data_IF_841980361714
#
_entry.id   IF_841980361714
#
_cell.length_a   1.000
_cell.length_b   1.000
_cell.length_c   1.000
_cell.angle_alpha   90.00
_cell.angle_beta   90.00
_cell.angle_gamma   90.00
#
_symmetry.space_group_name_H-M   'P 1'
#
loop_
_entity.id
_entity.type
_entity.pdbx_description
1 polymer ?
#
# COMPACT_ATOMS: atom_id res chain seq x y z
N UNK A 1 9.14 63.01 27.60
CA UNK A 1 9.34 61.64 27.90
C UNK A 1 8.08 60.94 26.58
N UNK A 2 7.74 62.03 25.35
CA UNK A 2 6.64 61.49 24.96
C UNK A 2 7.61 61.08 23.11
N UNK A 3 8.39 61.15 23.03
CA UNK A 3 9.15 61.18 22.06
C UNK A 3 9.78 59.59 21.62
N UNK A 4 10.40 58.89 22.68
CA UNK A 4 10.69 57.39 22.86
C UNK A 4 9.79 56.50 22.63
N UNK A 5 8.72 56.64 23.23
CA UNK A 5 7.22 55.61 23.49
C UNK A 5 6.95 55.57 21.19
N UNK A 6 6.66 56.33 20.44
CA UNK A 6 6.29 57.01 19.52
C UNK A 6 7.06 55.89 18.35
N UNK A 7 8.68 56.00 18.80
CA UNK A 7 9.32 55.29 17.66
C UNK A 7 9.10 53.80 18.16
N UNK A 8 9.09 53.15 19.16
CA UNK A 8 9.23 51.81 20.04
C UNK A 8 8.29 51.29 19.06
N UNK A 9 7.13 51.77 18.57
CA UNK A 9 5.99 51.42 18.38
C UNK A 9 5.48 51.32 16.39
N UNK A 10 6.62 52.21 16.02
CA UNK A 10 7.17 52.11 14.81
C UNK A 10 7.37 51.16 14.22
N UNK A 11 8.76 50.77 14.97
CA UNK A 11 10.16 49.90 14.95
C UNK A 11 8.99 48.53 15.05
N UNK A 12 7.88 48.34 15.94
CA UNK A 12 7.32 47.03 16.24
C UNK A 12 6.68 46.67 15.45
N UNK A 13 5.74 47.46 14.52
CA UNK A 13 4.88 47.48 13.80
C UNK A 13 5.56 46.47 12.28
N UNK A 14 6.83 47.75 12.09
CA UNK A 14 7.52 47.23 10.84
C UNK A 14 7.88 45.78 10.93
N UNK A 15 8.51 45.93 11.96
CA UNK A 15 8.86 44.17 12.37
C UNK A 15 7.97 42.92 12.07
N UNK A 16 6.89 43.52 12.73
CA UNK A 16 5.65 42.62 12.65
C UNK A 16 4.95 42.05 11.12
N UNK A 17 5.04 43.25 10.40
CA UNK A 17 5.09 43.13 8.90
C UNK A 17 6.19 42.66 8.19
N UNK A 18 7.48 42.70 8.24
CA UNK A 18 8.12 41.54 7.89
C UNK A 18 7.77 40.80 7.96
N UNK A 19 8.11 39.87 9.23
CA UNK A 19 7.51 38.48 9.76
C UNK A 19 6.57 37.71 9.58
N UNK A 20 4.92 38.84 9.31
CA UNK A 20 4.48 38.13 7.97
C UNK A 20 4.18 38.26 7.20
N UNK A 21 4.92 39.22 6.18
CA UNK A 21 5.30 38.83 4.83
C UNK A 21 6.32 37.70 4.53
N UNK A 22 7.43 37.52 5.40
CA UNK A 22 7.91 35.97 5.23
C UNK A 22 7.49 34.59 5.48
N UNK A 23 6.26 35.24 6.18
CA UNK A 23 5.21 33.76 7.06
C UNK A 23 4.66 33.39 5.97
N UNK A 24 3.66 34.27 4.66
CA UNK A 24 2.98 34.00 3.94
C UNK A 24 4.19 33.88 2.77
N UNK A 25 5.11 34.32 2.38
CA UNK A 25 5.84 33.77 0.95
C UNK A 25 6.38 32.42 1.53
N UNK A 26 6.52 31.71 2.50
CA UNK A 26 7.17 30.64 3.12
C UNK A 26 6.12 29.44 3.27
N UNK A 27 5.03 29.98 3.52
CA UNK A 27 3.76 29.00 3.13
C UNK A 27 3.06 28.90 2.09
N UNK A 28 3.42 30.11 0.95
CA UNK A 28 2.80 29.76 -0.20
C UNK A 28 4.27 29.06 -1.23
N UNK A 29 5.44 29.06 -0.69
CA UNK A 29 6.23 28.36 -1.37
C UNK A 29 6.19 27.05 -0.78
N UNK A 30 5.87 26.49 0.37
CA UNK A 30 5.71 25.52 0.58
C UNK A 30 4.30 24.45 0.38
N UNK A 31 2.98 25.62 0.22
CA UNK A 31 1.81 24.78 -0.94
C UNK A 31 2.54 24.76 -2.57
N UNK A 32 2.95 25.74 -3.28
CA UNK A 32 3.32 25.33 -4.39
C UNK A 32 4.84 24.22 -4.52
N UNK A 33 5.54 23.97 -3.43
CA UNK A 33 6.14 23.03 -3.52
C UNK A 33 5.81 21.75 -3.53
N UNK A 34 4.45 21.38 -2.35
CA UNK A 34 3.96 19.93 -2.52
C UNK A 34 2.95 19.76 -3.43
N UNK A 35 2.45 20.75 -3.68
CA UNK A 35 1.55 20.69 -4.81
C UNK A 35 2.31 20.28 -6.11
N UNK A 36 3.09 20.81 -6.88
CA UNK A 36 4.18 20.51 -7.82
C UNK A 36 4.80 19.19 -7.60
N UNK A 37 5.62 18.67 -6.19
CA UNK A 37 6.07 17.30 -6.22
C UNK A 37 4.36 16.31 -6.16
N UNK A 38 3.11 16.62 -6.14
CA UNK A 38 1.95 15.91 -5.94
C UNK A 38 2.01 15.82 -7.61
N UNK A 39 1.92 16.64 -8.16
CA UNK A 39 1.61 17.00 -9.83
C UNK A 39 2.52 15.87 -10.37
N UNK A 40 3.90 15.85 -9.89
CA UNK A 40 5.14 15.33 -10.28
C UNK A 40 4.53 13.36 -10.43
N UNK A 41 4.30 13.40 -9.00
CA UNK A 41 4.46 12.15 -8.57
C UNK A 41 3.08 11.44 -9.62
N UNK A 42 1.95 12.26 -9.56
CA UNK A 42 1.18 11.77 -10.37
C UNK A 42 1.38 11.17 -11.62
N UNK A 43 1.91 12.20 -12.32
CA UNK A 43 2.39 12.61 -13.96
C UNK A 43 2.94 11.58 -14.30
N UNK A 44 4.08 11.14 -13.41
CA UNK A 44 4.89 10.36 -13.68
C UNK A 44 4.94 8.78 -12.86
N UNK A 45 4.11 8.70 -11.95
CA UNK A 45 4.01 7.47 -11.19
C UNK A 45 5.47 7.19 -10.07
N UNK A 46 5.58 8.15 -9.28
CA UNK A 46 6.79 7.72 -8.84
C UNK A 46 5.72 8.13 -7.11
N UNK A 47 6.34 6.86 -7.13
CA UNK A 47 5.65 6.41 -5.04
C UNK A 47 7.15 6.83 -4.31
N UNK A 48 6.35 7.38 -3.25
CA UNK A 48 7.47 7.74 -2.25
C UNK A 48 7.31 6.79 -0.81
N UNK A 49 8.58 5.65 -0.89
CA UNK A 49 8.30 5.10 0.63
C UNK A 49 8.43 5.76 1.60
N UNK A 50 8.05 5.95 2.34
CA UNK A 50 8.31 6.30 4.03
C UNK A 50 7.82 5.28 5.12
N UNK A 51 7.82 4.32 5.03
CA UNK A 51 7.34 3.24 5.86
C UNK A 51 8.56 2.59 5.57
N UNK A 52 8.55 1.63 7.02
CA UNK A 52 9.34 0.78 7.13
C UNK A 52 9.44 -0.98 6.26
N UNK A 53 8.53 -1.00 5.58
CA UNK A 53 7.86 -1.93 4.78
C UNK A 53 8.81 -2.46 3.64
N UNK A 54 9.64 -1.55 2.92
CA UNK A 54 10.36 -1.39 2.06
C UNK A 54 11.41 -0.69 2.36
N UNK A 55 12.76 -0.52 1.41
CA UNK A 55 13.70 0.39 1.83
C UNK A 55 12.99 1.67 1.40
N UNK A 56 13.04 2.75 2.16
CA UNK A 56 13.31 4.30 1.90
C UNK A 56 13.75 4.91 0.89
N UNK A 57 12.72 5.60 0.20
CA UNK A 57 13.19 5.97 -1.05
C UNK A 57 12.03 6.35 -2.25
N UNK A 58 12.67 6.52 -3.36
CA UNK A 58 12.06 6.77 -4.65
C UNK A 58 11.93 5.88 -5.61
N UNK A 59 10.51 5.07 -5.61
CA UNK A 59 10.14 4.08 -6.71
C UNK A 59 9.32 4.22 -8.09
N UNK A 60 9.18 3.66 -9.62
CA UNK A 60 8.26 4.06 -10.34
C UNK A 60 7.50 2.88 -10.00
N UNK A 61 6.57 3.41 -10.10
CA UNK A 61 4.84 2.22 -10.07
C UNK A 61 4.72 2.55 -11.49
N UNK A 62 3.96 0.91 -11.83
CA UNK A 62 3.60 0.42 -12.95
C UNK A 62 2.21 0.17 -12.65
N UNK A 63 1.32 0.92 -12.53
CA UNK A 63 -0.18 0.93 -12.17
C UNK A 63 -0.64 -0.04 -12.78
N UNK A 64 -1.95 -0.87 -12.56
CA UNK A 64 -2.49 -2.11 -13.45
C UNK A 64 -3.55 -1.02 -13.91
N UNK A 65 -4.17 -1.17 -14.98
CA UNK A 65 -5.07 -0.63 -16.03
C UNK A 65 -6.10 -0.49 -15.11
N UNK A 66 -6.37 0.89 -15.26
CA UNK A 66 -8.04 1.19 -14.53
C UNK A 66 -7.58 1.79 -13.26
N UNK A 67 -6.14 1.92 -12.85
CA UNK A 67 -5.88 2.11 -11.32
C UNK A 67 -4.84 3.70 -11.67
N UNK A 68 -5.78 4.48 -11.35
CA UNK A 68 -5.24 6.30 -11.49
C UNK A 68 -3.71 6.37 -10.92
N UNK A 69 -2.30 7.13 -11.34
CA UNK A 69 -1.33 7.46 -10.30
C UNK A 69 -1.71 8.31 -9.18
N UNK A 70 -1.01 8.22 -8.21
CA UNK A 70 -1.37 9.45 -7.05
C UNK A 70 -2.36 9.93 -6.84
N UNK A 71 -4.02 9.01 -6.98
CA UNK A 71 -5.33 9.33 -6.64
C UNK A 71 -5.57 7.83 -7.22
N UNK A 72 -5.09 7.20 -5.78
CA UNK A 72 -6.31 6.38 -5.12
C UNK A 72 -7.96 6.56 -5.37
N UNK A 73 -8.17 8.10 -5.76
CA UNK A 73 -9.45 8.44 -5.86
C UNK A 73 -11.00 7.12 -6.21
N UNK A 74 -11.03 6.59 -5.47
CA UNK A 74 -12.32 6.24 -5.94
C UNK A 74 -13.24 6.76 -7.21
N UNK A 75 -12.93 7.67 -7.68
CA UNK A 75 -13.46 8.51 -8.50
C UNK A 75 -12.66 8.10 -10.08
N UNK A 76 -11.42 6.95 -10.16
CA UNK A 76 -11.11 6.58 -11.36
C UNK A 76 -11.48 5.33 -11.16
N UNK A 77 -11.94 4.90 -10.43
CA UNK A 77 -11.96 3.20 -10.33
C UNK A 77 -13.56 3.42 -11.00
N UNK A 78 -14.31 2.34 -11.86
CA UNK A 78 -15.66 2.68 -11.86
C UNK A 78 -16.52 1.66 -10.63
N UNK A 79 -17.77 1.76 -10.24
CA UNK A 79 -18.22 1.39 -9.14
C UNK A 79 -17.95 -0.55 -9.52
N UNK A 80 -17.73 -1.03 -10.69
CA UNK A 80 -17.75 -2.56 -10.61
C UNK A 80 -16.22 -2.87 -10.26
N UNK A 81 -15.52 -1.99 -10.31
CA UNK A 81 -14.04 -2.44 -10.28
C UNK A 81 -13.97 -2.26 -8.60
N UNK A 82 -14.67 -0.98 -8.29
CA UNK A 82 -14.54 -1.11 -7.09
C UNK A 82 -15.03 -2.21 -6.12
N UNK A 83 -15.88 -2.84 -6.38
CA UNK A 83 -17.07 -4.33 -5.84
C UNK A 83 -14.97 -5.41 -6.15
N UNK A 84 -15.23 -5.45 -7.61
CA UNK A 84 -14.10 -6.48 -7.87
C UNK A 84 -13.37 -6.40 -7.04
N UNK A 85 -12.33 -5.13 -6.51
CA UNK A 85 -11.25 -5.08 -5.51
C UNK A 85 -11.58 -5.94 -4.08
N UNK A 86 -12.97 -5.71 -3.64
CA UNK A 86 -13.48 -5.51 -2.41
C UNK A 86 -14.14 -7.55 -2.77
N UNK A 87 -15.17 -7.60 -3.25
CA UNK A 87 -15.45 -9.13 -3.96
C UNK A 87 -15.65 -9.60 -4.95
N UNK A 88 -14.47 -9.82 -5.45
CA UNK A 88 -14.03 -10.83 -6.76
C UNK A 88 -15.00 -11.41 -6.94
N UNK A 89 -15.33 -12.49 -6.43
CA UNK A 89 -15.80 -13.99 -6.49
C UNK A 89 -17.25 -13.44 -6.74
N UNK A 90 -18.12 -13.10 -5.70
CA UNK A 90 -19.90 -12.59 -5.72
C UNK A 90 -19.62 -12.01 -6.83
N UNK A 91 -19.17 -10.58 -6.96
CA UNK A 91 -19.38 -9.75 -8.28
C UNK A 91 -19.56 -10.35 -9.41
N UNK A 92 -18.36 -11.25 -9.63
CA UNK A 92 -18.73 -11.92 -10.32
C UNK A 92 -19.79 -12.73 -11.00
N UNK A 93 -20.18 -13.58 -9.53
CA UNK A 93 -21.19 -14.77 -9.75
C UNK A 93 -22.42 -13.72 -10.23
N UNK A 94 -22.76 -12.32 -9.51
CA UNK A 94 -23.88 -11.29 -9.21
C UNK A 94 -23.87 -11.69 -11.01
N UNK A 95 -22.84 -10.67 -11.44
CA UNK A 95 -22.88 -10.66 -13.15
C UNK A 95 -23.39 -11.23 -13.82
N UNK A 96 -23.19 -12.70 -13.80
CA UNK A 96 -23.19 -14.02 -14.39
C UNK A 96 -25.08 -14.84 -13.73
N UNK A 97 -25.17 -14.26 -12.63
CA UNK A 97 -26.46 -14.84 -12.08
C UNK A 97 -27.88 -13.73 -13.15
N UNK A 98 -27.17 -12.50 -13.06
CA UNK A 98 -28.30 -11.91 -13.56
C UNK A 98 -28.61 -11.78 -15.15
N UNK A 99 -27.83 -12.55 -15.60
CA UNK A 99 -27.10 -12.30 -17.45
C UNK A 99 -26.90 -10.88 -17.66
N UNK A 100 -26.14 -10.12 -17.10
CA UNK A 100 -25.55 -8.82 -17.19
C UNK A 100 -23.92 -9.08 -18.32
N UNK A 101 -24.45 -9.06 -19.56
CA UNK A 101 -23.65 -8.89 -20.30
C UNK A 101 -22.04 -8.05 -20.30
N UNK A 102 -22.39 -6.43 -19.55
CA UNK A 102 -21.53 -6.20 -19.58
C UNK A 102 -21.05 -6.35 -18.66
N UNK A 103 -21.45 -6.32 -17.81
CA UNK A 103 -20.79 -6.69 -16.29
C UNK A 103 -19.64 -7.98 -16.02
N UNK A 104 -19.71 -9.00 -17.22
CA UNK A 104 -19.33 -9.93 -17.54
C UNK A 104 -18.10 -10.13 -17.94
N UNK A 105 -18.46 -8.86 -18.95
CA UNK A 105 -17.36 -8.27 -20.05
C UNK A 105 -16.41 -7.99 -19.16
N UNK A 106 -16.74 -6.75 -18.10
CA UNK A 106 -16.19 -5.72 -16.95
C UNK A 106 -14.70 -7.00 -16.20
N UNK A 107 -15.78 -8.14 -15.74
CA UNK A 107 -14.92 -9.18 -15.23
C UNK A 107 -13.99 -9.39 -15.81
N UNK A 108 -14.59 -10.39 -16.60
CA UNK A 108 -13.51 -10.68 -18.09
C UNK A 108 -11.93 -9.58 -17.89
N UNK A 109 -12.37 -8.53 -18.36
CA UNK A 109 -11.44 -7.31 -18.50
C UNK A 109 -10.73 -6.95 -17.22
N UNK A 110 -11.33 -7.07 -15.99
CA UNK A 110 -10.60 -7.45 -14.66
C UNK A 110 -9.45 -7.88 -14.64
N UNK A 111 -9.87 -9.43 -14.87
CA UNK A 111 -8.91 -10.51 -14.65
C UNK A 111 -8.17 -10.58 -15.90
N UNK A 112 -8.28 -9.88 -17.00
CA UNK A 112 -7.41 -10.01 -17.80
C UNK A 112 -6.27 -9.21 -17.74
N UNK A 113 -6.58 -7.79 -17.42
CA UNK A 113 -5.60 -6.71 -16.91
C UNK A 113 -5.08 -7.16 -15.92
N UNK A 114 -5.37 -7.93 -14.80
CA UNK A 114 -3.85 -7.86 -13.84
C UNK A 114 -2.83 -7.80 -14.33
N UNK A 115 -2.45 -7.60 -13.71
CA UNK A 115 -0.79 -7.05 -13.56
C UNK A 115 0.19 -8.66 -13.20
N UNK A 116 1.12 -8.87 -14.19
CA UNK A 116 1.55 -10.25 -14.68
C UNK A 116 2.92 -10.03 -13.52
N UNK A 117 2.52 -10.56 -12.54
CA UNK A 117 3.50 -10.84 -11.10
C UNK A 117 4.48 -11.64 -10.91
N UNK A 118 5.82 -11.43 -10.48
CA UNK A 118 6.51 -12.35 -10.81
C UNK A 118 7.68 -12.77 -9.37
N UNK A 119 8.30 -13.77 -8.95
CA UNK A 119 8.97 -14.11 -7.54
C UNK A 119 10.24 -12.38 -7.78
N UNK A 120 10.23 -12.11 -6.63
CA UNK A 120 11.08 -11.11 -6.48
C UNK A 120 10.44 -9.69 -6.97
N UNK A 121 9.38 -9.36 -7.80
CA UNK A 121 8.66 -8.17 -7.47
C UNK A 121 8.64 -7.47 -6.00
N UNK A 122 8.50 -5.97 -6.63
CA UNK A 122 8.04 -5.51 -5.50
C UNK A 122 6.68 -4.80 -5.90
N UNK A 123 5.65 -5.06 -4.89
CA UNK A 123 4.26 -4.63 -5.67
C UNK A 123 3.26 -3.60 -4.27
N UNK A 124 2.82 -3.02 -4.74
CA UNK A 124 1.30 -2.70 -4.19
C UNK A 124 0.32 -3.54 -4.58
N UNK A 125 -0.54 -3.59 -3.22
CA UNK A 125 -1.70 -4.51 -3.12
C UNK A 125 -2.69 -3.93 -2.02
N UNK A 126 -4.39 -3.90 -2.36
CA UNK A 126 -5.08 -3.67 -0.92
C UNK A 126 -5.36 -5.19 -0.41
N UNK A 127 -5.70 -4.98 0.88
CA UNK A 127 -5.62 -6.39 1.76
C UNK A 127 -7.42 -6.03 1.69
N UNK A 128 -8.16 -7.16 1.47
CA UNK A 128 -9.63 -7.27 1.29
C UNK A 128 -10.08 -6.48 2.90
N UNK A 129 -11.40 -5.72 2.81
CA UNK A 129 -11.90 -5.11 3.58
C UNK A 129 -11.51 -5.76 4.99
N UNK A 130 -11.73 -7.19 5.42
CA UNK A 130 -11.80 -7.65 7.05
C UNK A 130 -10.25 -7.35 7.63
N UNK A 131 -9.67 -8.25 6.97
CA UNK A 131 -7.98 -8.23 6.73
C UNK A 131 -7.19 -6.11 6.67
N UNK A 132 -7.68 -5.78 6.29
CA UNK A 132 -7.50 -4.19 6.21
C UNK A 132 -7.93 -3.94 7.34
N UNK A 133 -9.48 -3.57 8.23
CA UNK A 133 -10.02 -3.43 9.28
C UNK A 133 -9.05 -3.92 10.18
N UNK A 134 -8.66 -5.31 10.42
CA UNK A 134 -7.83 -5.62 11.57
C UNK A 134 -6.48 -4.83 11.49
N UNK A 135 -5.69 -4.36 10.59
CA UNK A 135 -4.11 -4.01 10.23
C UNK A 135 -4.51 -2.60 10.78
N UNK A 136 -5.57 -2.03 10.42
CA UNK A 136 -5.72 -0.60 10.82
C UNK A 136 -6.00 -0.22 12.14
N UNK A 137 -6.90 -1.34 13.02
CA UNK A 137 -7.53 -1.47 13.95
C UNK A 137 -6.14 -1.65 14.97
N UNK A 138 -4.85 -2.24 14.56
CA UNK A 138 -3.99 -2.61 15.30
C UNK A 138 -2.14 -1.62 14.86
N UNK A 139 -2.59 -0.27 14.01
CA UNK A 139 -1.83 0.38 13.50
C UNK A 139 -0.72 -0.32 12.72
N UNK A 140 -1.01 -1.24 11.60
CA UNK A 140 -0.40 -1.47 10.83
C UNK A 140 -0.14 -1.40 9.58
N UNK A 141 -1.29 -0.40 9.15
CA UNK A 141 -1.34 0.39 7.57
C UNK A 141 -2.35 1.60 8.55
N UNK A 142 -2.23 2.70 7.04
CA UNK A 142 -2.97 4.11 7.95
C UNK A 142 -4.32 3.96 6.88
N UNK A 143 -4.36 5.08 7.29
CA UNK A 143 -5.64 5.94 6.31
C UNK A 143 -5.10 5.69 4.98
N UNK A 144 -6.21 5.13 4.22
CA UNK A 144 -5.97 5.53 2.39
C UNK A 144 -6.65 5.35 1.18
N UNK A 145 -6.32 5.13 0.27
CA UNK A 145 -7.42 4.88 -0.89
C UNK A 145 -7.68 3.69 -1.63
N UNK A 146 -7.19 2.64 -0.71
CA UNK A 146 -7.78 1.36 -0.84
C UNK A 146 -9.31 1.31 -0.56
N UNK A 147 -10.31 0.14 -1.31
CA UNK A 147 -11.19 -0.27 -0.75
C UNK A 147 -11.64 -0.30 0.85
N UNK A 148 -12.80 0.47 1.49
CA UNK A 148 -12.36 0.65 2.83
C UNK A 148 -11.88 2.27 3.43
N UNK A 149 -11.12 2.82 2.72
CA UNK A 149 -10.56 4.54 3.61
C UNK A 149 -8.90 3.85 3.60
N UNK A 150 -8.44 2.48 3.53
CA UNK A 150 -7.06 2.38 3.99
C UNK A 150 -6.10 2.39 3.41
N UNK A 151 -5.15 2.33 3.63
CA UNK A 151 -3.57 2.80 2.77
C UNK A 151 -2.96 1.01 1.81
N UNK A 152 -2.88 0.74 0.66
CA UNK A 152 -2.05 -0.46 0.07
C UNK A 152 -0.74 -0.65 0.69
N UNK A 153 -0.61 -2.11 0.54
CA UNK A 153 0.63 -2.86 1.50
C UNK A 153 1.50 -2.97 0.45
N UNK A 154 3.11 -2.30 0.82
CA UNK A 154 3.58 -2.31 0.18
C UNK A 154 4.89 -3.28 0.12
N UNK A 155 5.28 -5.07 -0.64
CA UNK A 155 5.33 -6.05 -0.05
C UNK A 155 6.15 -6.60 -1.23
N UNK A 156 7.51 -7.72 -0.91
CA UNK A 156 8.12 -8.48 -1.63
C UNK A 156 7.46 -9.50 -1.89
N UNK A 157 7.44 -9.88 -3.35
CA UNK A 157 6.52 -11.60 -3.76
C UNK A 157 7.75 -12.52 -3.59
N UNK A 158 7.67 -13.38 -2.84
CA UNK A 158 8.70 -14.36 -2.40
C UNK A 158 8.16 -15.63 -3.31
N UNK A 159 6.88 -15.76 -3.13
CA UNK A 159 6.40 -17.05 -3.77
C UNK A 159 5.35 -16.93 -4.50
N UNK A 160 5.26 -17.88 -5.80
CA UNK A 160 3.75 -17.71 -6.69
C UNK A 160 3.18 -19.13 -6.79
N UNK A 161 2.17 -19.14 -7.83
CA UNK A 161 1.75 -20.30 -7.82
C UNK A 161 2.40 -21.52 -8.36
N UNK A 162 2.15 -22.25 -7.61
CA UNK A 162 3.12 -24.00 -7.36
C UNK A 162 4.38 -23.94 -6.75
N UNK A 163 4.69 -22.82 -6.29
CA UNK A 163 5.05 -22.95 -4.67
C UNK A 163 4.95 -23.74 -3.68
N UNK A 164 5.81 -24.62 -3.27
CA UNK A 164 5.51 -25.12 -1.69
C UNK A 164 5.63 -24.53 -0.36
N UNK A 165 5.23 -23.77 0.21
CA UNK A 165 5.49 -23.43 1.71
C UNK A 165 5.60 -24.20 2.71
N UNK A 166 6.44 -24.01 3.40
CA UNK A 166 6.75 -25.12 4.87
C UNK A 166 6.61 -24.10 5.91
N UNK A 167 5.58 -24.09 7.07
CA UNK A 167 5.99 -22.74 7.99
C UNK A 167 6.41 -24.08 9.04
N UNK A 168 7.43 -23.77 9.72
CA UNK A 168 8.73 -24.05 10.81
C UNK A 168 9.06 -23.31 12.05
N UNK A 169 9.18 -23.83 12.72
CA UNK A 169 9.74 -23.10 14.28
C UNK A 169 10.40 -22.32 14.38
N UNK A 170 11.27 -22.06 12.69
CA UNK A 170 12.82 -20.99 13.06
C UNK A 170 12.08 -20.30 11.66
N UNK A 171 10.82 -20.66 10.88
CA UNK A 171 10.52 -19.47 9.93
C UNK A 171 9.84 -20.36 8.78
N UNK A 172 9.76 -19.93 7.76
CA UNK A 172 9.14 -19.94 6.69
C UNK A 172 9.93 -20.64 5.64
N UNK A 173 9.86 -21.72 4.82
CA UNK A 173 10.49 -22.21 3.88
C UNK A 173 9.72 -21.97 2.33
N UNK A 174 10.36 -21.96 1.47
CA UNK A 174 9.44 -22.16 0.25
C UNK A 174 10.68 -22.82 -0.73
N UNK A 175 9.54 -24.25 -1.37
CA UNK A 175 10.66 -24.86 -2.40
C UNK A 175 11.44 -25.99 -1.26
N UNK A 176 11.74 -25.80 -0.20
CA UNK A 176 12.14 -26.41 1.14
C UNK A 176 13.59 -25.14 1.67
N UNK A 177 13.92 -24.37 0.95
CA UNK A 177 14.67 -23.43 1.38
C UNK A 177 13.96 -22.44 1.90
N UNK A 178 15.16 -22.28 3.07
CA UNK A 178 14.40 -21.27 4.16
C UNK A 178 14.98 -19.42 3.65
N UNK A 179 13.58 -19.37 4.21
CA UNK A 179 13.74 -17.63 3.88
C UNK A 179 14.25 -16.86 5.45
N UNK A 180 15.24 -16.11 5.52
CA UNK A 180 15.76 -15.31 6.70
C UNK A 180 14.91 -14.20 7.25
N UNK A 181 14.79 -13.91 8.37
CA UNK A 181 14.11 -13.12 8.85
C UNK A 181 12.64 -13.23 8.91
N UNK A 182 11.99 -14.57 8.23
CA UNK A 182 10.69 -14.98 8.15
C UNK A 182 10.22 -15.81 9.13
N UNK A 183 10.53 -15.94 11.04
CA UNK A 183 10.47 -16.68 12.19
C UNK A 183 8.82 -15.52 12.28
N UNK A 184 7.97 -16.22 12.24
CA UNK A 184 6.45 -16.19 13.57
C UNK A 184 6.43 -15.36 14.48
N UNK A 185 6.30 -13.73 14.66
CA UNK A 185 6.22 -13.33 16.21
C UNK A 185 4.29 -13.53 16.50
N UNK A 186 4.34 -14.89 17.97
CA UNK A 186 2.98 -14.78 18.67
C UNK A 186 2.70 -13.12 18.77
N UNK A 187 3.61 -12.11 19.17
CA UNK A 187 2.81 -11.38 19.75
C UNK A 187 3.73 -9.94 19.18
N UNK A 188 2.77 -9.09 18.70
CA UNK A 188 3.36 -7.65 18.05
C UNK A 188 3.92 -6.76 18.65
N UNK A 189 4.45 -5.72 18.39
CA UNK A 189 5.16 -4.41 18.70
C UNK A 189 4.68 -3.83 20.31
N UNK A 190 3.12 -4.29 20.22
CA UNK A 190 2.50 -3.38 21.14
C UNK A 190 1.86 -4.75 22.11
N UNK A 191 2.16 -5.93 21.94
CA UNK A 191 2.37 -6.62 22.83
C UNK A 191 0.80 -7.22 23.15
N UNK A 192 0.35 -7.49 21.37
CA UNK A 192 -1.14 -8.17 21.34
C UNK A 192 -0.72 -9.32 20.07
N UNK A 193 -1.25 -10.43 20.75
CA UNK A 193 -1.75 -11.77 19.79
C UNK A 193 -1.24 -11.13 18.66
N UNK A 194 -0.77 -11.95 17.79
CA UNK A 194 -0.58 -12.20 16.06
C UNK A 194 -1.52 -12.93 15.90
N UNK A 195 -2.30 -13.01 14.79
CA UNK A 195 -3.27 -14.02 14.31
C UNK A 195 -1.92 -14.81 13.24
N UNK A 196 -1.97 -16.26 13.29
CA UNK A 196 -1.28 -17.15 12.50
C UNK A 196 -2.14 -17.61 11.46
N UNK A 197 -1.67 -17.36 10.36
CA UNK A 197 -2.43 -18.16 8.97
C UNK A 197 -2.45 -19.47 9.10
N UNK A 198 -1.10 -20.09 9.38
CA UNK A 198 -0.83 -21.25 9.48
C UNK A 198 0.33 -21.56 10.62
N UNK A 199 -0.02 -22.74 11.13
CA UNK A 199 1.27 -23.27 12.53
C UNK A 199 2.35 -23.69 12.23
N UNK A 200 2.85 -24.16 13.24
CA UNK A 200 4.62 -24.73 12.40
C UNK A 200 4.00 -26.01 12.12
N UNK A 201 4.55 -26.53 11.43
CA UNK A 201 4.16 -28.38 10.38
C UNK A 201 3.42 -27.94 9.75
N UNK A 202 2.98 -27.09 9.45
CA UNK A 202 2.17 -26.94 8.14
C UNK A 202 2.54 -26.66 6.67
N UNK A 203 2.36 -27.45 5.29
CA UNK A 203 2.69 -27.46 4.31
C UNK A 203 1.90 -27.22 3.45
N UNK A 204 2.06 -26.15 2.47
CA UNK A 204 0.52 -26.13 1.42
C UNK A 204 1.60 -25.50 0.29
N UNK A 205 0.65 -25.89 -1.17
CA UNK A 205 1.18 -25.41 -2.40
C UNK A 205 0.24 -24.02 -2.71
N UNK A 206 0.65 -23.13 -3.17
CA UNK A 206 -0.19 -22.20 -3.90
C UNK A 206 -0.86 -22.23 -5.09
N UNK A 207 -1.95 -21.63 -5.03
CA UNK A 207 -2.91 -21.84 -5.87
C UNK A 207 -3.03 -21.22 -7.16
N UNK A 208 -3.24 -21.49 -8.44
CA UNK A 208 -3.62 -19.98 -9.29
C UNK A 208 -3.52 -18.98 -8.98
N UNK A 209 -3.01 -17.81 -9.36
CA UNK A 209 -3.29 -16.19 -9.15
C UNK A 209 -2.74 -16.40 -7.65
N UNK A 210 -2.42 -16.80 -6.84
CA UNK A 210 -1.47 -16.76 -5.46
C UNK A 210 -0.40 -15.98 -4.80
N UNK A 211 -0.25 -15.56 -4.34
CA UNK A 211 1.47 -14.52 -4.23
C UNK A 211 1.61 -14.69 -2.70
N UNK A 212 3.15 -15.00 -2.13
CA UNK A 212 2.86 -14.97 -0.99
C UNK A 212 3.99 -13.63 -0.67
N UNK A 213 4.16 -13.05 0.22
CA UNK A 213 4.74 -11.74 0.78
C UNK A 213 5.31 -12.05 2.10
N UNK A 214 6.97 -11.61 1.94
CA UNK A 214 7.62 -11.03 2.96
C UNK A 214 8.51 -9.96 2.63
N UNK A 215 8.52 -9.61 3.73
CA UNK A 215 9.76 -8.65 3.75
C UNK A 215 11.10 -8.92 4.79
N UNK A 216 12.04 -8.66 4.22
CA UNK A 216 13.11 -8.84 4.98
C UNK A 216 12.98 -8.86 6.83
N UNK A 217 11.99 -8.46 7.32
CA UNK A 217 12.01 -8.03 8.87
C UNK A 217 10.58 -9.10 9.82
N UNK A 218 11.88 -8.68 10.77
CA UNK A 218 10.82 -10.17 11.63
C UNK A 218 9.11 -9.46 11.93
N UNK A 219 9.17 -8.11 12.44
CA UNK A 219 7.87 -7.18 12.29
C UNK A 219 7.48 -6.84 11.07
N UNK A 220 7.46 -7.42 10.39
CA UNK A 220 6.39 -7.18 9.19
C UNK A 220 5.15 -7.96 9.30
N UNK A 221 4.41 -7.03 9.55
CA UNK A 221 2.53 -7.83 9.07
C UNK A 221 2.65 -7.95 7.44
N UNK A 222 2.82 -9.56 6.99
CA UNK A 222 3.07 -9.86 5.75
C UNK A 222 2.33 -11.55 5.35
N UNK A 223 2.08 -12.40 4.87
CA UNK A 223 1.99 -13.29 4.43
C UNK A 223 2.00 -14.41 5.63
N UNK A 224 3.06 -14.44 6.54
CA UNK A 224 2.93 -15.01 8.06
C UNK A 224 1.91 -15.18 8.91
N UNK A 225 1.02 -14.44 8.29
CA UNK A 225 0.31 -13.29 9.39
C UNK A 225 -1.27 -13.30 8.53
N UNK A 226 -1.21 -13.39 7.63
CA UNK A 226 -2.88 -13.04 6.43
C UNK A 226 -2.87 -14.13 5.28
N UNK A 227 -1.58 -14.67 5.33
CA UNK A 227 -1.44 -16.06 4.36
C UNK A 227 -1.31 -15.49 2.63
N UNK A 228 -1.78 -16.48 1.88
CA UNK A 228 -1.30 -16.05 0.72
C UNK A 228 -2.69 -14.78 0.13
N UNK A 229 -2.15 -13.91 -0.87
CA UNK A 229 -2.86 -13.14 -1.86
C UNK A 229 -3.50 -13.17 -2.67
N UNK A 230 -4.74 -13.54 -3.83
CA UNK A 230 -4.54 -13.38 -5.17
C UNK A 230 -3.96 -12.16 -5.33
N UNK A 231 -3.34 -12.38 -6.90
CA UNK A 231 -2.89 -11.74 -7.54
C UNK A 231 -3.64 -9.78 -8.57
N UNK A 232 -4.84 -10.59 -8.24
CA UNK A 232 -6.13 -9.35 -8.22
C UNK A 232 -5.80 -8.60 -7.73
N UNK A 233 -5.87 -8.09 -6.09
CA UNK A 233 -5.33 -7.62 -5.51
C UNK A 233 -4.26 -6.11 -5.33
N UNK A 234 -3.45 -6.83 -6.51
CA UNK A 234 -2.28 -6.21 -7.03
C UNK A 234 -2.90 -4.85 -7.39
N UNK A 235 -2.51 -3.87 -7.29
CA UNK A 235 -2.55 -1.94 -7.85
C UNK A 235 -1.19 -1.86 -8.92
N UNK A 236 0.31 -2.23 -8.16
CA UNK A 236 0.80 -1.68 -8.96
C UNK A 236 2.13 -2.57 -8.57
N UNK A 237 3.14 -2.92 -9.44
CA UNK A 237 4.67 -3.17 -9.40
C UNK A 237 5.55 -1.71 -9.41
N UNK A 238 6.58 -2.03 -8.22
CA UNK A 238 7.36 -1.21 -7.59
C UNK A 238 8.89 -1.59 -8.00
N UNK A 239 9.39 -0.51 -9.11
CA UNK A 239 10.77 -0.49 -9.42
C UNK A 239 11.58 0.65 -8.41
N UNK A 240 12.64 0.51 -7.67
CA UNK A 240 13.46 1.50 -6.98
C UNK A 240 13.94 2.09 -8.10
N UNK A 241 13.48 3.16 -7.70
CA UNK A 241 14.59 4.45 -8.78
C UNK A 241 15.82 4.97 -7.96
N UNK A 242 15.07 5.06 -6.59
CA UNK A 242 16.75 5.09 -5.53
C UNK A 242 16.28 5.05 -4.11
N UNK A 243 16.92 4.51 -3.49
CA UNK A 243 16.71 3.85 -1.93
C UNK A 243 18.21 3.75 -0.88
N UNK A 244 17.84 4.41 0.27
CA UNK A 244 18.80 3.86 1.20
C UNK A 244 18.45 3.54 2.41
#
# INVERSE_FOLDING_TARGET
>A
MKKATKTNNQVKKGLFSRLGKIFVIGSVLSFTFSFGLNLLSNQLGIYINVSSSLPYGLYKAEYRKGVTPGLFSIEGINDFDYKMLIDPVNTSLDAVSKGDEHGIALAKDFIRNTLKVERGDVVLFCLNSQLARFAYDRGYIASGKCPGGFAPLGKHVVAVNGDEIEVKERGIFINGQFIAFSKIAEFDGQNSVMPMYAEPGSKFTLEAGELYFLNPKADSFDSRYFGPIKSFYVIAKLKPLWTF
#
